data_IF_466533980874
#
_entry.id   IF_466533980874
#
_cell.length_a   1.000
_cell.length_b   1.000
_cell.length_c   1.000
_cell.angle_alpha   90.00
_cell.angle_beta   90.00
_cell.angle_gamma   90.00
#
_symmetry.space_group_name_H-M   'P 1'
#
loop_
_entity.id
_entity.type
_entity.pdbx_description
1 polymer ?
#
# COMPACT_ATOMS: atom_id res chain seq x y z
N UNK A 1 -22.77 -46.08 26.00
CA UNK A 1 -21.70 -44.84 25.84
C UNK A 1 -23.06 -43.81 25.07
N UNK A 2 -23.77 -42.86 25.75
CA UNK A 2 -24.48 -41.85 24.88
C UNK A 2 -23.81 -40.72 24.68
N UNK A 3 -23.32 -40.20 23.35
CA UNK A 3 -23.27 -38.55 23.26
C UNK A 3 -23.74 -37.58 23.56
N UNK A 4 -23.49 -36.02 24.14
CA UNK A 4 -24.28 -35.54 24.86
C UNK A 4 -24.41 -34.82 23.63
N UNK A 5 -26.12 -33.91 23.52
CA UNK A 5 -26.42 -33.05 22.59
C UNK A 5 -25.35 -31.88 22.50
N UNK A 6 -25.37 -30.96 21.34
CA UNK A 6 -24.85 -29.18 21.11
C UNK A 6 -26.24 -28.85 21.50
N UNK A 7 -26.11 -27.86 22.82
CA UNK A 7 -27.23 -26.95 23.36
C UNK A 7 -26.78 -25.87 21.71
N UNK A 8 -28.12 -25.57 21.90
CA UNK A 8 -28.53 -24.23 20.98
C UNK A 8 -28.56 -23.01 21.61
N UNK A 9 -27.77 -22.64 21.95
CA UNK A 9 -28.10 -21.14 22.06
C UNK A 9 -27.73 -20.33 21.29
N UNK A 10 -29.46 -20.01 20.93
CA UNK A 10 -30.01 -18.99 20.32
C UNK A 10 -29.50 -17.54 20.93
N UNK A 11 -27.85 -17.10 20.69
CA UNK A 11 -27.96 -15.35 21.01
C UNK A 11 -28.98 -14.43 20.39
N UNK A 12 -30.04 -14.22 20.68
CA UNK A 12 -30.54 -13.03 19.84
C UNK A 12 -29.82 -11.74 19.98
N UNK A 13 -29.46 -11.50 18.62
CA UNK A 13 -28.49 -10.38 18.06
C UNK A 13 -29.49 -8.79 18.50
N UNK A 14 -29.15 -8.38 20.06
CA UNK A 14 -29.96 -7.35 19.90
C UNK A 14 -29.60 -6.16 19.29
N UNK A 15 -30.73 -5.50 18.38
CA UNK A 15 -30.34 -4.52 17.79
C UNK A 15 -29.56 -3.14 18.36
N UNK A 16 -28.76 -2.48 17.87
CA UNK A 16 -27.75 -1.44 18.73
C UNK A 16 -29.20 -0.55 19.35
N UNK A 17 -29.14 -0.37 20.36
CA UNK A 17 -30.16 0.58 21.37
C UNK A 17 -29.76 2.08 20.21
N UNK A 18 -30.37 2.59 20.16
CA UNK A 18 -30.96 4.08 19.35
C UNK A 18 -30.56 4.87 20.62
N UNK A 19 -28.65 5.35 20.08
CA UNK A 19 -28.60 6.80 21.43
C UNK A 19 -29.47 7.36 20.94
N UNK A 20 -29.50 7.78 21.57
CA UNK A 20 -31.09 9.34 21.64
C UNK A 20 -29.71 10.32 22.33
N UNK A 21 -29.04 10.96 21.09
CA UNK A 21 -28.69 12.26 21.46
C UNK A 21 -29.38 12.76 21.84
N UNK A 22 -29.02 14.00 23.50
CA UNK A 22 -29.62 14.39 24.15
C UNK A 22 -28.78 15.79 23.04
N UNK A 23 -29.74 16.57 21.96
CA UNK A 23 -29.25 17.96 21.73
C UNK A 23 -29.43 18.80 22.77
N UNK A 24 -28.15 19.37 22.87
CA UNK A 24 -27.92 20.70 24.17
C UNK A 24 -28.73 21.20 23.42
N UNK A 25 -29.46 22.07 24.36
CA UNK A 25 -30.35 23.12 24.07
C UNK A 25 -29.61 24.45 23.67
N UNK A 26 -30.01 24.84 22.08
CA UNK A 26 -29.51 25.81 21.15
C UNK A 26 -29.36 27.19 22.08
N UNK A 27 -28.15 27.95 22.14
CA UNK A 27 -28.25 29.15 22.83
C UNK A 27 -29.39 29.93 22.14
N UNK A 28 -29.68 30.68 23.46
CA UNK A 28 -30.96 31.64 22.95
C UNK A 28 -30.03 32.51 22.13
N UNK A 29 -31.01 32.54 20.56
CA UNK A 29 -30.55 33.87 19.83
C UNK A 29 -30.76 34.75 20.77
N UNK A 30 -28.87 35.98 19.86
CA UNK A 30 -29.22 37.15 20.65
C UNK A 30 -30.47 38.32 20.03
N UNK A 31 -30.40 39.32 20.90
CA UNK A 31 -31.68 40.10 20.74
C UNK A 31 -31.42 40.42 19.48
N UNK A 32 -32.39 40.57 18.72
CA UNK A 32 -32.48 40.93 17.13
C UNK A 32 -32.38 40.31 16.04
N UNK A 33 -31.85 38.65 16.22
CA UNK A 33 -31.36 37.86 15.69
C UNK A 33 -33.46 37.77 14.68
N UNK A 34 -33.15 37.87 13.30
CA UNK A 34 -34.33 37.56 12.37
C UNK A 34 -33.47 36.51 11.36
N UNK A 35 -34.46 35.08 11.44
CA UNK A 35 -33.82 33.80 10.96
C UNK A 35 -34.13 34.28 9.98
N UNK A 36 -33.25 33.70 8.61
CA UNK A 36 -33.39 34.00 7.32
C UNK A 36 -34.21 33.33 6.32
N UNK A 37 -35.34 34.32 5.93
CA UNK A 37 -36.65 33.36 5.08
C UNK A 37 -37.95 34.02 5.66
N UNK A 38 -37.58 34.51 7.66
CA UNK A 38 -39.19 34.87 7.69
C UNK A 38 -39.72 36.45 6.93
N UNK A 39 -40.78 36.65 6.79
CA UNK A 39 -41.30 38.08 6.59
C UNK A 39 -40.85 39.04 7.47
N UNK A 40 -40.25 39.90 6.50
CA UNK A 40 -39.31 41.38 7.18
C UNK A 40 -37.92 40.88 7.54
N UNK A 41 -37.27 39.81 6.84
CA UNK A 41 -36.17 39.76 7.12
C UNK A 41 -35.43 40.27 6.35
N UNK A 42 -34.31 41.69 6.21
CA UNK A 42 -33.40 42.08 5.16
C UNK A 42 -32.97 40.75 4.70
N UNK A 43 -33.40 40.96 3.28
CA UNK A 43 -32.50 39.89 2.38
C UNK A 43 -31.13 40.64 1.96
N UNK A 44 -30.89 39.89 2.89
CA UNK A 44 -28.46 39.97 2.93
C UNK A 44 -28.75 39.08 1.66
N UNK A 45 -28.74 39.44 0.80
CA UNK A 45 -28.03 38.48 -0.60
C UNK A 45 -26.72 37.29 -0.36
N UNK A 46 -27.51 36.59 0.22
CA UNK A 46 -26.41 35.36 0.71
C UNK A 46 -26.95 34.72 -0.72
N UNK A 47 -25.68 34.97 -1.40
CA UNK A 47 -25.39 34.22 -2.42
C UNK A 47 -25.00 33.11 -2.03
N UNK A 48 -25.38 31.53 -2.19
CA UNK A 48 -25.31 30.74 -1.69
C UNK A 48 -23.71 30.45 -2.74
N UNK A 49 -22.91 30.37 -1.63
CA UNK A 49 -21.46 29.79 -2.58
C UNK A 49 -21.86 28.66 -2.93
N UNK A 50 -21.61 28.59 -4.05
CA UNK A 50 -21.74 27.42 -5.07
C UNK A 50 -21.02 26.60 -4.10
N UNK A 51 -21.06 25.24 -4.00
CA UNK A 51 -20.08 24.44 -3.19
C UNK A 51 -18.42 24.55 -4.50
N UNK A 52 -17.80 25.11 -3.88
CA UNK A 52 -16.66 25.17 -4.38
C UNK A 52 -16.10 24.03 -5.36
N UNK A 53 -16.69 22.89 -6.28
CA UNK A 53 -16.65 21.40 -6.54
C UNK A 53 -14.70 21.38 -6.61
N UNK A 54 -14.08 21.59 -5.60
CA UNK A 54 -12.90 21.87 -5.69
C UNK A 54 -12.81 20.25 -6.95
N UNK A 55 -11.85 20.57 -7.85
CA UNK A 55 -12.05 19.54 -8.94
C UNK A 55 -11.28 18.51 -8.40
N UNK A 56 -11.71 17.36 -7.98
CA UNK A 56 -11.11 15.79 -7.46
C UNK A 56 -9.76 15.98 -8.16
N UNK A 57 -8.76 15.70 -7.33
CA UNK A 57 -7.27 15.83 -7.91
C UNK A 57 -7.02 14.91 -8.95
N UNK A 58 -6.59 15.31 -10.33
CA UNK A 58 -6.95 14.27 -11.45
C UNK A 58 -5.84 13.35 -10.98
N UNK A 59 -6.42 12.01 -10.77
CA UNK A 59 -5.51 11.03 -10.07
C UNK A 59 -4.69 10.60 -11.53
N UNK A 60 -3.23 10.45 -11.40
CA UNK A 60 -2.45 10.07 -12.08
C UNK A 60 -1.98 8.91 -11.81
N UNK A 61 -2.35 8.07 -11.87
CA UNK A 61 -2.45 6.52 -11.76
C UNK A 61 -1.34 5.80 -12.49
N UNK A 62 -1.85 5.86 -13.97
CA UNK A 62 -0.78 5.59 -14.90
C UNK A 62 0.81 6.04 -14.61
N UNK A 63 1.30 7.13 -15.05
CA UNK A 63 2.72 7.71 -14.29
C UNK A 63 2.98 7.15 -12.73
N UNK A 64 2.15 7.21 -11.79
CA UNK A 64 3.04 6.36 -10.57
C UNK A 64 2.96 5.08 -10.95
N UNK A 65 2.20 4.26 -11.42
CA UNK A 65 2.96 2.91 -11.53
C UNK A 65 3.74 2.87 -12.87
N UNK A 66 4.42 3.36 -13.58
CA UNK A 66 5.43 3.60 -14.44
C UNK A 66 6.78 3.80 -13.90
N UNK A 67 6.46 5.03 -13.08
CA UNK A 67 7.71 5.11 -12.16
C UNK A 67 7.73 4.35 -10.50
N UNK A 68 6.89 3.79 -10.12
CA UNK A 68 6.86 2.64 -9.45
C UNK A 68 7.60 1.19 -10.06
N UNK A 69 7.52 1.04 -11.42
CA UNK A 69 7.99 0.12 -12.50
C UNK A 69 9.54 0.12 -12.45
N UNK A 70 9.75 1.37 -13.04
CA UNK A 70 11.13 2.08 -12.98
C UNK A 70 11.83 2.12 -12.08
N UNK A 71 11.43 2.23 -10.56
CA UNK A 71 12.22 1.95 -9.55
C UNK A 71 12.47 0.45 -9.33
N UNK A 72 11.40 -0.31 -9.47
CA UNK A 72 11.75 -1.68 -9.36
C UNK A 72 12.84 -1.94 -9.74
N UNK A 73 12.89 -2.17 -11.39
CA UNK A 73 13.81 -2.07 -12.34
C UNK A 73 14.97 -1.61 -11.74
N UNK A 74 15.21 -0.31 -11.20
CA UNK A 74 16.86 0.32 -10.87
C UNK A 74 17.07 -0.56 -9.77
N UNK A 75 16.03 -0.77 -8.33
CA UNK A 75 16.37 -1.42 -7.38
C UNK A 75 16.87 -2.65 -7.42
N UNK A 76 16.28 -3.89 -8.66
CA UNK A 76 16.43 -5.10 -8.98
C UNK A 76 17.94 -5.21 -9.66
N UNK A 77 18.31 -3.96 -10.85
CA UNK A 77 19.77 -3.70 -10.78
C UNK A 77 20.77 -3.55 -10.28
N UNK A 78 20.53 -2.51 -9.03
CA UNK A 78 21.04 -2.18 -8.12
C UNK A 78 21.77 -3.38 -7.09
N UNK A 79 20.39 -3.98 -6.61
CA UNK A 79 20.79 -5.50 -6.27
C UNK A 79 21.67 -6.15 -7.07
N UNK A 80 21.15 -6.48 -8.07
CA UNK A 80 22.15 -7.86 -8.85
C UNK A 80 23.74 -6.98 -9.21
N UNK A 81 23.59 -5.97 -8.99
CA UNK A 81 24.87 -5.33 -9.53
C UNK A 81 25.92 -5.49 -7.98
N UNK A 82 25.21 -5.56 -7.08
CA UNK A 82 25.97 -5.42 -5.93
C UNK A 82 27.21 -6.51 -5.66
N UNK A 83 28.58 -6.23 -4.64
CA UNK A 83 29.53 -7.45 -4.79
C UNK A 83 29.08 -8.61 -4.05
N UNK A 84 29.10 -9.76 -4.13
CA UNK A 84 28.79 -11.37 -3.44
C UNK A 84 28.76 -10.98 -2.05
N UNK A 85 30.19 -10.36 -1.87
CA UNK A 85 30.62 -10.47 -0.54
C UNK A 85 29.36 -9.18 0.74
N UNK A 86 29.23 -8.22 0.09
CA UNK A 86 27.87 -7.41 0.85
C UNK A 86 26.49 -8.26 0.76
N UNK A 87 26.39 -9.62 0.40
CA UNK A 87 25.39 -10.37 0.84
C UNK A 87 24.29 -10.13 2.27
N UNK A 88 25.13 -10.26 3.39
CA UNK A 88 24.58 -10.37 4.77
C UNK A 88 24.06 -8.79 4.77
N UNK A 89 24.79 -7.79 3.86
CA UNK A 89 24.19 -6.27 4.66
C UNK A 89 22.57 -6.15 3.62
N UNK A 90 22.37 -7.10 2.23
CA UNK A 90 21.57 -6.78 1.40
C UNK A 90 20.23 -7.07 1.76
N UNK A 91 19.98 -7.04 2.76
CA UNK A 91 18.95 -7.13 3.58
C UNK A 91 18.20 -5.67 3.55
N UNK A 92 18.80 -4.65 4.21
CA UNK A 92 18.21 -3.41 4.17
C UNK A 92 17.96 -2.71 2.93
N UNK A 93 18.93 -2.87 1.62
CA UNK A 93 17.89 -2.50 0.41
C UNK A 93 17.04 -3.10 -0.01
N UNK A 94 16.01 -4.39 0.53
CA UNK A 94 14.88 -4.53 0.01
C UNK A 94 13.92 -3.39 1.03
N UNK A 95 14.02 -3.10 2.16
CA UNK A 95 13.43 -2.13 3.26
C UNK A 95 13.41 -0.65 1.79
N UNK A 96 14.62 -0.15 1.68
CA UNK A 96 14.97 0.95 0.90
C UNK A 96 14.81 1.21 -0.67
N UNK A 97 14.35 -0.53 -1.32
CA UNK A 97 13.67 -0.82 -2.77
C UNK A 97 11.67 -0.39 -2.11
N UNK A 98 11.21 -1.11 -1.34
CA UNK A 98 10.11 -1.30 -0.87
C UNK A 98 9.84 0.59 -0.86
N UNK A 99 10.26 1.38 -0.36
CA UNK A 99 10.57 2.62 -0.21
C UNK A 99 10.32 3.30 -1.11
N UNK A 100 10.76 3.30 -2.38
CA UNK A 100 11.32 3.79 -3.74
C UNK A 100 9.57 3.33 -4.53
N UNK A 101 9.28 2.17 -4.45
CA UNK A 101 8.31 1.82 -5.00
C UNK A 101 6.89 3.05 -4.23
N UNK A 102 7.09 2.68 -3.32
CA UNK A 102 5.86 2.94 -2.50
C UNK A 102 5.23 4.55 -2.88
N UNK A 103 6.73 4.98 -2.64
CA UNK A 103 6.45 6.66 -2.52
C UNK A 103 5.72 7.00 -4.24
N UNK A 104 6.43 7.09 -5.37
CA UNK A 104 5.33 7.02 -6.36
C UNK A 104 3.65 6.71 -6.50
N UNK A 105 4.05 5.43 -5.91
CA UNK A 105 2.43 4.59 -5.82
C UNK A 105 1.62 5.58 -4.96
N UNK A 106 2.28 5.78 -3.69
CA UNK A 106 1.47 6.56 -2.90
C UNK A 106 1.37 7.83 -3.09
N UNK A 107 2.09 8.77 -3.63
CA UNK A 107 1.79 10.32 -3.76
C UNK A 107 0.72 10.20 -5.04
N UNK A 108 1.28 9.79 -6.23
CA UNK A 108 0.72 10.21 -7.24
C UNK A 108 -0.42 9.29 -7.78
N UNK A 109 -0.59 8.63 -7.20
CA UNK A 109 -1.26 7.57 -7.35
C UNK A 109 -3.19 7.78 -6.54
N UNK A 110 -2.71 8.39 -4.96
CA UNK A 110 -3.70 8.72 -4.41
C UNK A 110 -4.37 7.73 -3.72
N UNK A 111 -5.27 7.38 -2.89
CA UNK A 111 -6.57 6.77 -2.16
C UNK A 111 -6.92 5.81 -3.05
N UNK A 112 -6.57 4.45 -3.34
CA UNK A 112 -7.26 3.69 -4.38
C UNK A 112 -6.55 2.38 -3.53
N UNK A 113 -7.84 1.31 -3.45
CA UNK A 113 -7.53 -0.08 -3.05
C UNK A 113 -6.57 -0.72 -3.79
N UNK A 114 -6.12 -0.29 -4.85
CA UNK A 114 -5.10 -1.74 -5.64
C UNK A 114 -4.05 -1.63 -5.58
N UNK A 115 -3.40 0.11 -5.46
CA UNK A 115 -1.93 0.68 -5.69
C UNK A 115 -1.48 -0.13 -4.16
N UNK A 116 -1.64 -0.39 -2.61
CA UNK A 116 -1.10 -1.45 -1.74
C UNK A 116 -0.42 -2.55 -1.89
N UNK A 117 -1.63 -3.41 -2.50
CA UNK A 117 -1.31 -4.62 -2.81
C UNK A 117 -0.28 -4.68 -4.38
N UNK A 118 -0.41 -3.49 -5.02
CA UNK A 118 0.84 -3.46 -6.06
C UNK A 118 1.79 -3.05 -5.80
N UNK A 119 1.98 -2.44 -4.98
CA UNK A 119 3.09 -2.02 -4.54
C UNK A 119 4.16 -3.28 -3.60
N UNK A 120 3.15 -3.87 -2.80
CA UNK A 120 3.55 -5.37 -2.24
C UNK A 120 4.25 -6.06 -3.30
N UNK A 121 3.26 -6.29 -4.23
CA UNK A 121 4.11 -7.27 -5.34
C UNK A 121 4.98 -6.71 -6.25
N UNK A 122 5.16 -5.11 -6.46
CA UNK A 122 6.61 -4.62 -7.56
C UNK A 122 7.62 -5.00 -6.34
N UNK A 123 7.64 -5.23 -5.25
CA UNK A 123 8.50 -4.71 -4.17
C UNK A 123 9.15 -6.48 -4.03
N UNK A 124 8.53 -7.18 -3.96
CA UNK A 124 8.55 -8.83 -3.94
C UNK A 124 9.30 -9.11 -5.16
N UNK A 125 8.47 -8.87 -6.27
CA UNK A 125 9.18 -9.02 -7.90
C UNK A 125 10.20 -8.56 -7.82
N UNK A 126 10.42 -7.26 -7.27
CA UNK A 126 11.91 -6.16 -7.57
C UNK A 126 13.02 -7.20 -6.65
N UNK A 127 12.88 -7.86 -5.96
CA UNK A 127 14.25 -8.50 -4.92
C UNK A 127 14.34 -10.10 -5.20
N UNK A 128 13.31 -10.83 -6.39
CA UNK A 128 13.38 -11.52 -6.86
C UNK A 128 13.97 -11.33 -7.94
N UNK A 129 13.98 -10.39 -8.95
CA UNK A 129 14.73 -10.50 -10.59
C UNK A 129 16.08 -9.81 -9.79
N UNK A 130 16.34 -8.97 -8.77
CA UNK A 130 17.30 -8.73 -8.03
C UNK A 130 18.39 -10.05 -7.85
N UNK A 131 17.94 -10.81 -7.24
CA UNK A 131 18.46 -12.18 -6.46
C UNK A 131 18.95 -13.09 -8.02
N UNK A 132 17.68 -13.37 -9.03
CA UNK A 132 17.94 -13.86 -10.08
C UNK A 132 18.96 -13.32 -11.33
N UNK A 133 19.38 -12.02 -11.16
CA UNK A 133 19.95 -11.25 -11.94
C UNK A 133 21.96 -11.29 -11.24
N UNK A 134 21.55 -11.32 -9.87
CA UNK A 134 22.97 -11.80 -9.04
C UNK A 134 23.38 -13.64 -10.04
N UNK A 135 22.44 -14.43 -9.51
CA UNK A 135 22.45 -15.67 -10.04
C UNK A 135 23.00 -15.90 -11.21
N UNK A 136 22.08 -15.39 -12.26
CA UNK A 136 22.72 -15.09 -13.89
C UNK A 136 24.34 -14.40 -13.83
N UNK A 137 24.47 -13.72 -13.19
CA UNK A 137 26.14 -12.98 -13.36
C UNK A 137 27.26 -13.95 -12.91
N UNK A 138 26.73 -14.55 -11.79
CA UNK A 138 27.57 -16.00 -11.11
C UNK A 138 27.61 -17.20 -12.34
N UNK A 139 26.83 -17.32 -12.82
CA UNK A 139 26.32 -18.54 -13.60
C UNK A 139 27.35 -18.18 -15.17
N UNK A 140 27.29 -16.63 -15.14
CA UNK A 140 27.86 -16.38 -16.19
C UNK A 140 29.46 -16.76 -16.46
N UNK A 141 29.92 -16.14 -15.16
CA UNK A 141 31.41 -15.90 -14.64
C UNK A 141 31.79 -17.40 -14.54
N UNK A 142 31.13 -18.51 -14.13
CA UNK A 142 31.66 -19.82 -13.70
C UNK A 142 31.56 -20.76 -15.05
N UNK A 143 30.78 -19.88 -16.15
CA UNK A 143 30.25 -20.70 -17.69
C UNK A 143 28.71 -22.01 -17.15
N UNK A 144 27.74 -21.44 -17.90
CA UNK A 144 27.02 -22.09 -17.96
C UNK A 144 26.70 -23.37 -18.54
N UNK A 145 26.19 -24.55 -17.57
CA UNK A 145 26.08 -25.62 -17.51
C UNK A 145 24.76 -26.17 -19.09
N UNK A 146 25.05 -27.58 -18.78
CA UNK A 146 24.09 -27.79 -20.23
C UNK A 146 22.78 -27.87 -20.78
N UNK A 147 21.96 -27.35 -19.41
CA UNK A 147 20.55 -26.65 -19.76
C UNK A 147 20.57 -25.14 -20.07
N UNK A 148 21.78 -24.40 -19.95
CA UNK A 148 21.56 -22.76 -20.22
C UNK A 148 21.22 -22.17 -19.26
N UNK A 149 21.79 -20.60 -19.29
CA UNK A 149 21.84 -19.89 -18.36
C UNK A 149 20.66 -19.37 -17.61
N UNK A 150 19.66 -19.55 -18.20
CA UNK A 150 18.06 -19.06 -17.27
C UNK A 150 17.58 -20.16 -16.59
N UNK A 151 18.10 -21.80 -17.20
CA UNK A 151 17.43 -22.60 -15.85
C UNK A 151 18.22 -22.75 -14.70
N UNK A 152 20.19 -22.66 -14.96
CA UNK A 152 20.85 -22.71 -14.18
C UNK A 152 20.37 -21.98 -13.33
N UNK A 153 20.54 -20.47 -13.40
CA UNK A 153 20.51 -19.39 -12.38
C UNK A 153 19.20 -19.52 -11.78
N UNK A 154 18.42 -20.45 -12.12
CA UNK A 154 16.69 -20.79 -11.50
C UNK A 154 17.24 -21.64 -10.24
N UNK A 155 18.22 -23.02 -10.77
CA UNK A 155 18.22 -23.81 -9.96
C UNK A 155 19.26 -23.11 -9.16
N UNK A 156 20.21 -22.91 -9.25
CA UNK A 156 20.89 -21.94 -8.07
C UNK A 156 20.43 -21.28 -7.38
N UNK A 157 19.75 -20.37 -7.91
CA UNK A 157 18.39 -19.38 -6.99
C UNK A 157 17.77 -20.76 -5.88
N UNK A 158 17.11 -21.23 -6.17
CA UNK A 158 16.45 -22.35 -5.87
C UNK A 158 16.96 -23.43 -4.80
N UNK A 159 18.26 -23.54 -4.90
CA UNK A 159 19.19 -24.43 -3.73
C UNK A 159 19.61 -23.06 -2.78
N UNK A 160 20.03 -22.05 -2.93
CA UNK A 160 20.82 -21.52 -2.27
C UNK A 160 19.55 -20.64 -1.29
N UNK A 161 18.32 -20.77 -1.69
CA UNK A 161 17.05 -20.18 -0.70
C UNK A 161 17.05 -20.74 0.95
N UNK A 162 17.36 -19.38 1.69
CA UNK A 162 17.91 -19.48 2.66
C UNK A 162 16.36 -19.24 3.70
N UNK A 163 15.55 -19.91 4.97
CA UNK A 163 14.91 -19.06 5.62
C UNK A 163 15.14 -17.53 5.87
N UNK A 164 15.80 -17.21 6.09
CA UNK A 164 16.37 -15.73 6.12
C UNK A 164 15.53 -14.76 4.37
N UNK A 165 15.89 -15.21 3.48
CA UNK A 165 15.53 -14.91 2.55
C UNK A 165 14.24 -14.78 2.39
N UNK A 166 13.44 -15.84 2.59
CA UNK A 166 11.60 -15.85 3.02
C UNK A 166 11.41 -14.58 3.86
N UNK A 167 12.33 -13.99 4.83
CA UNK A 167 11.61 -13.11 6.07
C UNK A 167 11.87 -11.87 5.13
N UNK A 168 13.60 -11.84 4.31
CA UNK A 168 13.27 -10.54 3.51
C UNK A 168 12.17 -10.25 2.65
N UNK A 169 11.22 -11.31 2.03
CA UNK A 169 10.37 -11.32 0.75
C UNK A 169 9.06 -11.06 1.58
N UNK A 170 9.02 -11.60 3.47
CA UNK A 170 7.74 -11.09 4.31
C UNK A 170 8.22 -9.33 4.41
N UNK A 171 9.49 -8.75 4.56
CA UNK A 171 9.54 -7.85 4.87
C UNK A 171 8.86 -6.94 3.56
N UNK A 172 9.84 -7.04 2.29
CA UNK A 172 9.42 -6.83 1.11
C UNK A 172 7.84 -6.37 0.80
N UNK A 173 7.36 -7.34 0.79
CA UNK A 173 5.51 -7.48 0.95
C UNK A 173 4.72 -6.76 1.42
N UNK A 174 5.33 -6.72 3.31
CA UNK A 174 4.78 -5.75 4.27
C UNK A 174 5.39 -4.77 4.28
N UNK A 175 6.23 -4.38 3.81
CA UNK A 175 6.93 -2.74 3.89
C UNK A 175 6.35 -2.32 2.76
N UNK A 176 6.41 -2.71 1.92
CA UNK A 176 5.91 -2.58 0.19
C UNK A 176 3.94 -2.15 0.65
N UNK A 177 3.35 -3.03 1.24
CA UNK A 177 2.01 -2.57 1.69
C UNK A 177 1.80 -1.11 2.02
N UNK A 178 2.59 -1.69 3.10
CA UNK A 178 1.88 -0.59 4.57
C UNK A 178 2.53 1.20 3.96
N UNK A 179 3.89 0.58 3.28
CA UNK A 179 4.23 2.27 2.91
C UNK A 179 3.72 3.06 2.03
N UNK A 180 3.21 1.79 1.04
CA UNK A 180 1.84 2.45 -0.34
C UNK A 180 0.94 3.09 0.60
N UNK A 181 0.17 2.63 1.61
CA UNK A 181 -1.00 2.84 2.15
C UNK A 181 -0.78 4.09 3.24
N UNK A 182 0.07 3.86 3.42
CA UNK A 182 0.60 5.22 4.71
C UNK A 182 1.08 6.65 3.65
N UNK A 183 1.40 6.46 2.40
CA UNK A 183 2.16 7.70 1.80
C UNK A 183 0.36 7.79 0.88
N UNK A 184 -0.56 6.98 0.33
CA UNK A 184 -1.65 7.20 0.19
C UNK A 184 -2.70 8.04 0.70
N UNK A 185 -2.06 8.08 1.95
CA UNK A 185 -3.11 8.72 3.37
C UNK A 185 -2.88 10.09 3.69
N UNK A 186 -1.08 10.36 3.33
CA UNK A 186 -0.77 11.63 3.64
C UNK A 186 -1.02 12.52 2.28
N UNK A 187 -1.75 12.78 1.47
CA UNK A 187 -2.09 13.27 0.09
C UNK A 187 -3.50 13.64 0.26
#
# INVERSE_FOLDING_TARGET
>A
MTAPAPDADGQSVRPPTAQHYTVAPLPAAPEGYVAPGMPGAPVTGYEPVAPTHRAAPRRRTAPAIALALLAALLGALAYGCAPLRAADSLGWLAIAQAGLIALPLGRLGGPSRLLPPLGALLAAAALLLGQLTQHLRQVRADGPGPDGLPHDALAGWRADLRPLDLAFYAIALIGGYLLTRRAATRT
#
